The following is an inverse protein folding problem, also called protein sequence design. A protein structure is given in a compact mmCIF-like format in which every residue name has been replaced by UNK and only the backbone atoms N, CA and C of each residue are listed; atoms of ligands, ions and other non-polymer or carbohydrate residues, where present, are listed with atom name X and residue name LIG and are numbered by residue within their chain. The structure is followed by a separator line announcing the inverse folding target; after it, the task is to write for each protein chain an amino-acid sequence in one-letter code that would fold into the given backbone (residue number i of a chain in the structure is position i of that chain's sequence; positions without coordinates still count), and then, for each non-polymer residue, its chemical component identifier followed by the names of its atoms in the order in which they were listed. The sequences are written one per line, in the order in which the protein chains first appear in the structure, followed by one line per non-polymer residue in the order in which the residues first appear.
data_IF_572469889872
#
_entry.id   IF_572469889872
#
_cell.length_a   1.000
_cell.length_b   1.000
_cell.length_c   1.000
_cell.angle_alpha   90.00
_cell.angle_beta   90.00
_cell.angle_gamma   90.00
#
_symmetry.space_group_name_H-M   'P 1'
#
loop_
_entity.id
_entity.type
_entity.pdbx_description
1 polymer ?
#
# COMPACT_ATOMS: atom_id res chain seq x y z
N UNK A 1 12.45 -1.38 -17.04
CA UNK A 1 11.54 0.09 -17.00
C UNK A 1 11.04 -0.33 -15.46
N UNK A 2 10.62 -1.74 -14.69
CA UNK A 2 10.30 -1.24 -13.15
C UNK A 2 11.55 -0.13 -12.57
N UNK A 3 12.60 -0.85 -12.53
CA UNK A 3 14.02 -0.04 -11.78
C UNK A 3 13.66 1.76 -11.89
N UNK A 4 13.44 1.42 -13.04
CA UNK A 4 13.76 3.32 -13.39
C UNK A 4 12.80 3.72 -13.27
N UNK A 5 11.58 3.48 -13.13
CA UNK A 5 10.37 3.99 -12.32
C UNK A 5 10.76 4.08 -10.76
N UNK A 6 11.50 3.16 -10.15
CA UNK A 6 11.65 3.29 -8.74
C UNK A 6 12.69 4.21 -8.53
N UNK A 7 13.92 4.40 -9.23
CA UNK A 7 14.36 5.52 -9.41
C UNK A 7 14.04 6.91 -9.72
N UNK A 8 13.09 6.89 -10.82
CA UNK A 8 12.28 7.98 -10.87
C UNK A 8 11.65 8.88 -9.90
N UNK A 9 11.30 7.82 -8.89
CA UNK A 9 10.06 8.25 -7.33
C UNK A 9 10.83 8.62 -6.93
N UNK A 10 12.01 7.69 -6.40
CA UNK A 10 12.97 8.39 -5.41
C UNK A 10 13.66 9.90 -5.69
N UNK A 11 13.80 10.05 -6.81
CA UNK A 11 14.84 11.41 -7.53
C UNK A 11 13.35 12.14 -7.41
N UNK A 12 11.86 12.06 -7.50
CA UNK A 12 11.29 13.18 -7.79
C UNK A 12 10.85 14.37 -6.45
N UNK A 13 10.96 15.70 -7.29
CA UNK A 13 11.24 16.91 -5.88
C UNK A 13 9.28 16.98 -6.26
N UNK A 14 7.97 15.87 -5.54
CA UNK A 14 6.86 16.57 -5.57
C UNK A 14 6.85 16.55 -4.09
N UNK A 15 5.45 16.84 -3.42
CA UNK A 15 4.97 17.39 -2.35
C UNK A 15 5.39 15.83 -1.54
N UNK A 16 6.11 16.12 -0.13
CA UNK A 16 6.50 15.15 0.62
C UNK A 16 5.22 14.05 1.24
N UNK A 17 4.09 14.32 0.94
CA UNK A 17 2.75 13.49 1.54
C UNK A 17 2.74 12.71 -0.16
N UNK A 18 2.67 13.05 -1.19
CA UNK A 18 2.32 12.71 -2.62
C UNK A 18 3.56 11.44 -2.86
N UNK A 19 4.62 12.13 -2.91
CA UNK A 19 6.33 11.28 -2.91
C UNK A 19 6.37 10.23 -1.97
N UNK A 20 5.87 10.35 -0.68
CA UNK A 20 5.60 8.84 0.22
C UNK A 20 4.73 7.89 -0.22
N UNK A 21 3.37 8.18 -0.70
CA UNK A 21 2.55 7.68 -1.14
C UNK A 21 2.50 6.56 -2.12
N UNK A 22 3.89 7.11 -3.03
CA UNK A 22 4.42 6.22 -4.69
C UNK A 22 5.29 5.71 -3.59
N UNK A 23 6.25 5.68 -2.91
CA UNK A 23 7.31 5.18 -2.28
C UNK A 23 7.09 4.06 -1.64
N UNK A 24 5.68 3.60 -0.97
CA UNK A 24 5.40 3.30 0.12
C UNK A 24 4.59 1.84 -0.67
N UNK A 25 4.21 2.44 -1.78
CA UNK A 25 2.99 1.66 -2.89
C UNK A 25 3.74 0.02 -3.09
N UNK A 26 4.49 0.03 -3.67
CA UNK A 26 5.60 -0.99 -4.16
C UNK A 26 5.82 -1.75 -3.03
N UNK A 27 5.81 -1.27 -1.56
CA UNK A 27 6.15 -2.46 -0.18
C UNK A 27 4.70 -3.16 0.02
N UNK A 28 3.34 -2.39 0.18
CA UNK A 28 2.34 -2.89 1.05
C UNK A 28 1.51 -3.73 -0.44
N UNK A 29 1.73 -3.23 -1.37
CA UNK A 29 0.66 -3.92 -2.21
C UNK A 29 -1.07 -4.07 -2.17
N UNK A 30 -1.67 -3.22 -1.33
CA UNK A 30 -2.92 -3.03 -1.30
C UNK A 30 -3.48 -2.25 -2.27
N UNK A 31 -4.71 -2.03 -2.00
CA UNK A 31 -5.73 -0.82 -3.15
C UNK A 31 -5.10 0.26 -2.96
N UNK A 32 -4.88 1.11 -4.27
CA UNK A 32 -4.60 2.15 -3.85
C UNK A 32 -5.38 3.36 -3.11
N UNK A 33 -6.51 3.19 -2.91
CA UNK A 33 -7.46 4.15 -2.19
C UNK A 33 -7.22 3.21 -0.80
N UNK A 34 -6.88 2.16 -0.24
CA UNK A 34 -6.54 1.61 0.87
C UNK A 34 -5.38 2.92 1.46
N UNK A 35 -4.03 2.48 0.82
CA UNK A 35 -3.47 3.11 1.07
C UNK A 35 -3.45 4.96 1.31
N UNK A 36 -3.95 5.52 0.33
CA UNK A 36 -4.07 6.91 0.56
C UNK A 36 -5.13 6.95 1.63
N UNK A 37 -5.83 6.68 2.19
CA UNK A 37 -6.79 6.59 3.78
C UNK A 37 -5.90 6.33 4.57
N UNK A 38 -5.01 5.75 4.35
CA UNK A 38 -4.26 5.68 6.05
C UNK A 38 -4.36 6.22 6.86
N UNK A 39 -4.85 5.37 8.31
CA UNK A 39 -5.01 6.79 9.27
C UNK A 39 -3.82 6.33 10.49
N UNK A 40 -3.20 7.26 11.15
CA UNK A 40 -2.43 6.77 11.71
C UNK A 40 -2.65 6.33 13.30
N UNK A 41 -4.08 6.22 13.37
CA UNK A 41 -4.68 5.06 14.57
C UNK A 41 -4.55 4.16 14.21
N UNK A 42 -4.46 3.23 12.47
CA UNK A 42 -4.33 2.45 12.31
C UNK A 42 -2.66 1.62 11.79
N UNK A 43 -2.06 2.00 12.96
CA UNK A 43 -0.35 1.80 12.58
C UNK A 43 0.04 1.52 13.91
N UNK A 44 0.96 0.15 14.28
CA UNK A 44 1.87 0.21 15.14
C UNK A 44 3.04 -0.23 14.62
N UNK A 45 3.87 1.00 14.44
CA UNK A 45 4.95 1.13 13.97
C UNK A 45 6.37 0.17 14.25
N UNK A 46 5.95 0.16 15.62
CA UNK A 46 7.31 -0.86 16.33
C UNK A 46 6.83 -2.23 16.27
N UNK A 47 5.81 -1.98 16.15
CA UNK A 47 5.62 -3.85 15.59
C UNK A 47 5.34 -4.08 14.03
N UNK A 48 5.72 -3.32 13.78
CA UNK A 48 5.59 -2.82 11.80
C UNK A 48 4.40 -3.26 11.08
N UNK A 49 3.14 -2.80 11.97
CA UNK A 49 1.89 -3.21 11.50
C UNK A 49 0.92 -2.07 11.01
N UNK A 50 -0.08 -2.51 10.13
CA UNK A 50 -1.09 -1.44 9.55
C UNK A 50 -2.31 -2.42 9.52
N UNK A 51 -2.82 -1.83 10.73
CA UNK A 51 -4.29 -2.71 11.01
C UNK A 51 -5.38 -1.72 10.19
N UNK A 52 -6.04 -2.15 9.06
CA UNK A 52 -7.37 -1.88 8.35
C UNK A 52 -8.69 -2.67 8.83
N UNK A 53 -9.55 -1.82 10.11
CA UNK A 53 -11.09 -2.55 10.60
C UNK A 53 -11.77 -2.73 9.16
N UNK A 54 -12.84 -3.59 9.77
CA UNK A 54 -13.65 -4.33 9.08
C UNK A 54 -14.68 -3.28 8.27
N UNK A 55 -14.78 -2.36 8.54
CA UNK A 55 -15.97 -1.47 8.16
C UNK A 55 -15.41 -0.45 6.78
N UNK A 56 -14.18 -0.02 7.19
CA UNK A 56 -13.73 0.61 5.49
C UNK A 56 -13.07 -0.42 4.76
N UNK A 57 -12.98 -1.75 4.52
CA UNK A 57 -13.06 -2.85 3.96
C UNK A 57 -13.95 -3.15 2.82
N UNK A 58 -13.79 -3.38 1.47
CA UNK A 58 -14.99 -4.08 0.54
C UNK A 58 -15.51 -4.77 0.89
N UNK A 59 -14.59 -5.66 1.55
CA UNK A 59 -14.84 -7.50 2.49
C UNK A 59 -15.72 -7.33 3.48
N UNK A 60 -15.61 -6.47 4.12
CA UNK A 60 -16.26 -6.40 5.57
C UNK A 60 -15.46 -7.46 6.93
N UNK A 61 -14.03 -7.18 6.23
CA UNK A 61 -12.97 -8.71 7.24
C UNK A 61 -12.01 -7.48 7.70
N UNK A 62 -11.52 -7.63 8.18
CA UNK A 62 -10.49 -6.74 9.20
C UNK A 62 -8.94 -6.94 8.24
N UNK A 63 -8.40 -6.39 7.77
CA UNK A 63 -6.98 -6.80 7.23
C UNK A 63 -5.74 -6.18 7.80
N UNK A 64 -4.78 -7.23 7.96
CA UNK A 64 -3.93 -6.75 8.66
C UNK A 64 -2.25 -6.89 7.73
N UNK A 65 -2.01 -5.44 7.75
CA UNK A 65 -0.68 -5.85 6.39
C UNK A 65 0.45 -5.41 7.41
N UNK A 66 1.50 -6.50 7.47
CA UNK A 66 2.83 -6.20 7.61
C UNK A 66 3.89 -5.49 6.90
N UNK A 67 4.42 -4.44 7.62
CA UNK A 67 5.06 -2.92 7.57
C UNK A 67 6.57 -3.18 7.19
N UNK A 68 7.35 -3.84 6.43
CA UNK A 68 9.11 -4.05 6.15
C UNK A 68 9.47 -2.38 7.08
N UNK A 69 11.06 -2.51 6.81
CA UNK A 69 11.54 -1.93 7.95
C UNK A 69 11.46 -0.08 6.64
N UNK A 70 11.58 -0.68 5.30
CA UNK A 70 11.16 0.48 4.44
C UNK A 70 9.94 1.03 4.60
N UNK A 71 9.11 0.40 4.76
CA UNK A 71 7.46 0.61 4.66
C UNK A 71 7.73 1.88 5.78
N UNK A 72 7.65 1.27 6.94
CA UNK A 72 7.69 2.11 8.58
C UNK A 72 9.07 3.14 8.42
N UNK A 73 10.12 3.50 7.72
CA UNK A 73 10.71 4.63 7.79
C UNK A 73 10.15 5.61 6.51
N UNK A 74 9.61 5.29 5.44
CA UNK A 74 9.10 6.11 4.42
C UNK A 74 7.19 6.66 5.53
N UNK A 75 6.76 5.87 6.30
CA UNK A 75 5.54 6.36 7.31
C UNK A 75 6.16 7.08 8.44
N UNK A 76 7.07 6.78 8.56
CA UNK A 76 8.28 8.08 10.08
C UNK A 76 8.60 9.11 9.18
N UNK A 77 8.82 9.13 8.41
CA UNK A 77 9.57 10.43 7.24
C UNK A 77 8.31 11.99 7.37
N UNK A 78 6.77 10.74 7.70
CA UNK A 78 5.54 11.68 7.69
C UNK A 78 5.20 12.57 9.16
N UNK A 79 5.81 12.28 9.76
CA UNK A 79 5.35 12.47 10.96
C UNK A 79 5.70 14.30 11.08
N UNK A 80 6.19 14.93 11.00
CA UNK A 80 6.12 16.21 11.10
C UNK A 80 5.69 16.89 9.45
N UNK A 81 5.26 16.44 9.06
CA UNK A 81 4.11 16.91 8.04
C UNK A 81 2.43 16.66 7.95
N UNK A 82 2.25 15.60 8.33
CA UNK A 82 0.93 15.01 8.99
C UNK A 82 0.05 14.29 10.38
N UNK A 83 1.57 14.25 11.18
CA UNK A 83 1.28 13.88 12.43
C UNK A 83 0.55 14.32 13.03
N UNK A 84 -0.18 15.81 13.20
CA UNK A 84 -1.21 16.12 13.79
C UNK A 84 -2.73 16.25 13.05
N UNK A 85 -2.52 15.08 11.74
CA UNK A 85 -3.95 14.80 11.25
C UNK A 85 -4.36 13.64 11.24
N UNK A 86 -5.46 13.15 10.49
CA UNK A 86 -6.29 11.94 11.39
C UNK A 86 -5.26 10.83 10.18
N UNK A 87 -5.28 11.19 8.95
CA UNK A 87 -4.37 10.58 7.61
C UNK A 87 -2.81 10.71 7.60
N UNK A 88 -1.90 9.91 7.03
CA UNK A 88 -0.82 9.69 6.82
C UNK A 88 -0.40 10.45 5.33
N UNK A 89 -1.00 10.34 4.81
CA UNK A 89 -1.30 11.48 3.42
C UNK A 89 -1.99 11.93 3.56
N UNK A 90 -1.94 13.45 4.17
CA UNK A 90 -2.71 14.24 4.09
C UNK A 90 -1.86 15.78 3.08
N UNK A 91 -3.37 16.23 2.33
CA UNK A 91 -2.36 17.21 1.91
C UNK A 91 -3.21 18.55 2.55
N UNK A 92 -2.14 19.25 2.82
CA UNK A 92 -2.04 20.18 3.87
C UNK A 92 -2.93 21.51 3.24
N UNK A 93 -2.83 21.92 1.58
CA UNK A 93 -3.57 23.29 1.46
C UNK A 93 -4.84 23.24 0.97
N UNK A 94 -5.46 21.66 1.37
CA UNK A 94 -6.66 21.53 0.27
C UNK A 94 -7.30 21.15 1.66
N UNK A 95 -6.79 20.82 3.06
CA UNK A 95 -6.95 20.36 4.79
C UNK A 95 -8.06 19.17 4.23
N UNK A 96 -7.79 18.01 3.49
CA UNK A 96 -7.91 16.96 3.21
C UNK A 96 -6.72 15.83 3.13
N UNK A 97 -7.57 14.28 2.81
CA UNK A 97 -6.49 13.87 2.64
C UNK A 97 -6.11 13.74 0.96
N UNK A 98 -5.20 12.87 0.63
CA UNK A 98 -4.62 13.36 -1.03
C UNK A 98 -5.76 13.02 -1.88
N UNK A 99 -6.17 13.16 -2.85
CA UNK A 99 -7.03 13.02 -4.13
C UNK A 99 -6.77 11.55 -4.61
N UNK A 100 -7.77 11.16 -5.02
CA UNK A 100 -7.48 9.89 -5.57
C UNK A 100 -6.71 9.64 -7.31
N UNK A 101 -6.78 10.85 -7.96
CA UNK A 101 -6.06 11.19 -8.81
C UNK A 101 -4.35 11.62 -8.91
N UNK A 102 -4.20 11.80 -7.48
CA UNK A 102 -2.68 12.00 -6.46
C UNK A 102 -1.69 11.21 -7.22
N UNK A 103 -1.51 10.17 -6.94
CA UNK A 103 -0.55 9.31 -7.51
C UNK A 103 -1.01 8.98 -9.22
N UNK A 104 -1.67 8.81 -9.95
CA UNK A 104 -1.72 8.92 -11.00
C UNK A 104 -1.29 9.78 -11.99
N UNK A 105 -1.55 10.95 -10.96
CA UNK A 105 -1.17 12.60 -11.66
C UNK A 105 -0.06 12.61 -11.52
N UNK A 106 1.29 12.27 -10.54
CA UNK A 106 2.26 12.04 -10.48
C UNK A 106 3.34 11.24 -11.34
N UNK A 107 2.61 10.19 -11.30
CA UNK A 107 2.88 9.00 -12.50
C UNK A 107 3.37 9.70 -13.44
N UNK A 108 1.86 10.30 -14.25
CA UNK A 108 1.87 11.62 -15.24
C UNK A 108 3.17 12.40 -15.84
N UNK A 109 3.38 12.88 -14.72
CA UNK A 109 4.79 13.86 -14.93
C UNK A 109 5.77 13.05 -14.62
N UNK A 110 6.38 12.36 -14.44
CA UNK A 110 7.02 11.34 -14.29
C UNK A 110 7.40 10.61 -15.76
N UNK A 111 5.83 11.26 -16.34
CA UNK A 111 6.59 10.60 -18.11
C UNK A 111 6.01 8.99 -18.19
N UNK A 112 4.94 8.14 -16.72
CA UNK A 112 4.38 7.03 -17.47
C UNK A 112 2.99 7.26 -17.37
N UNK A 113 2.75 7.85 -18.37
CA UNK A 113 1.05 8.10 -18.47
C UNK A 113 0.82 7.19 -19.72
N UNK A 114 -0.05 5.91 -19.34
CA UNK A 114 -0.42 5.17 -19.96
C UNK A 114 0.51 3.75 -20.32
N UNK A 115 1.74 3.97 -19.16
CA UNK A 115 2.53 2.79 -19.04
C UNK A 115 2.90 2.15 -17.44
N UNK A 116 1.86 2.55 -17.06
CA UNK A 116 1.99 2.07 -15.46
C UNK A 116 0.62 2.95 -14.80
N UNK A 117 0.04 2.41 -13.72
CA UNK A 117 -1.26 2.79 -13.15
C UNK A 117 -0.59 2.82 -11.43
N UNK A 118 -1.73 3.25 -10.44
CA UNK A 118 -1.47 3.01 -8.97
C UNK A 118 -1.85 1.60 -9.07
N UNK A 119 -2.66 0.72 -10.09
CA UNK A 119 -2.98 -0.37 -9.35
C UNK A 119 -1.84 -1.12 -10.27
N UNK A 120 -0.79 -0.99 -10.93
CA UNK A 120 -0.18 -1.72 -11.76
C UNK A 120 1.18 -2.63 -10.59
N UNK A 121 1.21 -1.70 -9.23
CA UNK A 121 1.64 -2.14 -8.32
C UNK A 121 1.32 -3.68 -7.51
N UNK A 122 -0.02 -4.27 -7.66
CA UNK A 122 -0.63 -4.93 -7.06
C UNK A 122 -0.46 -5.98 -8.37
N UNK A 123 -0.68 -5.76 -9.31
CA UNK A 123 -0.20 -6.88 -10.67
C UNK A 123 0.84 -7.23 -10.54
N UNK A 124 2.01 -6.26 -10.40
CA UNK A 124 3.36 -6.27 -10.88
C UNK A 124 3.77 -7.40 -9.70
N UNK A 125 3.21 -6.99 -8.07
CA UNK A 125 3.82 -7.99 -7.04
C UNK A 125 3.26 -9.46 -7.43
N UNK A 126 2.04 -9.51 -7.13
CA UNK A 126 1.49 -10.51 -7.47
C UNK A 126 2.31 -11.51 -8.66
N UNK A 127 2.18 -11.38 -9.61
CA UNK A 127 3.04 -12.17 -10.93
C UNK A 127 4.40 -12.14 -10.32
N UNK A 128 5.26 -11.37 -9.80
CA UNK A 128 6.74 -11.83 -9.63
C UNK A 128 7.21 -12.67 -7.84
N UNK A 129 5.81 -11.95 -7.12
CA UNK A 129 6.21 -13.53 -6.15
C UNK A 129 5.45 -14.82 -6.54
N UNK A 130 4.79 -15.11 -7.67
CA UNK A 130 4.11 -16.30 -7.85
C UNK A 130 5.24 -16.91 -9.00
N UNK A 131 5.92 -16.00 -9.56
CA UNK A 131 7.14 -16.32 -10.35
C UNK A 131 8.43 -16.90 -9.79
N UNK A 132 8.64 -16.42 -7.93
CA UNK A 132 9.70 -16.68 -7.17
C UNK A 132 9.30 -18.02 -6.85
N UNK A 133 7.94 -18.45 -6.69
CA UNK A 133 7.30 -19.66 -6.32
C UNK A 133 6.97 -19.63 -4.74
N UNK A 134 6.45 -18.11 -4.43
CA UNK A 134 5.98 -18.21 -2.88
C UNK A 134 4.79 -18.57 -2.98
N UNK A 135 3.62 -19.03 -1.56
CA UNK A 135 2.95 -19.62 -1.75
C UNK A 135 1.88 -18.77 -2.08
N UNK A 136 0.64 -19.28 -2.99
CA UNK A 136 -0.19 -18.27 -3.51
C UNK A 136 -1.30 -18.21 -2.38
N UNK A 137 -1.38 -18.71 -1.37
CA UNK A 137 -2.55 -18.32 -0.21
C UNK A 137 -1.85 -17.03 0.61
N UNK A 138 -0.56 -16.80 0.63
CA UNK A 138 -0.08 -16.34 1.21
C UNK A 138 0.19 -14.84 0.58
N UNK A 139 0.17 -14.81 -0.75
CA UNK A 139 -0.09 -13.56 -1.92
C UNK A 139 -1.30 -13.13 -1.88
N UNK A 140 -2.42 -13.94 -1.96
CA UNK A 140 -4.13 -13.84 -2.13
C UNK A 140 -4.23 -13.14 -0.71
N UNK A 141 -3.78 -13.85 0.67
CA UNK A 141 -3.99 -12.87 1.97
C UNK A 141 -3.27 -11.13 2.19
N UNK A 142 -2.63 -11.30 1.15
CA UNK A 142 -1.96 -9.75 1.45
C UNK A 142 -2.25 -8.63 0.37
N UNK A 143 -3.02 -9.51 -0.56
CA UNK A 143 -3.75 -8.71 -1.44
C UNK A 143 -5.71 -8.43 -0.92
N UNK A 144 -5.75 -9.10 0.25
CA UNK A 144 -6.90 -9.11 0.71
C UNK A 144 -8.23 -9.55 -0.28
N UNK A 145 -7.41 -10.73 -1.18
CA UNK A 145 -8.28 -11.25 -2.05
C UNK A 145 -9.27 -12.00 -1.99
N UNK A 146 -10.49 -12.15 -2.21
CA UNK A 146 -11.57 -13.95 -1.72
C UNK A 146 -10.76 -14.93 -2.16
N UNK A 147 -11.05 -16.08 -1.75
CA UNK A 147 -10.73 -17.57 -2.16
C UNK A 147 -11.48 -17.86 -3.30
N UNK A 148 -11.17 -18.14 -4.46
CA UNK A 148 -11.76 -18.70 -5.68
C UNK A 148 -12.40 -19.52 -4.90
N UNK A 149 -12.39 -20.20 -4.23
CA UNK A 149 -12.74 -21.43 -4.02
C UNK A 149 -14.26 -21.20 -2.27
N UNK A 150 -15.09 -21.20 -2.60
CA UNK A 150 -16.27 -20.85 -1.56
C UNK A 150 -16.44 -21.43 -0.07
N UNK A 151 -15.56 -22.61 -0.38
CA UNK A 151 -15.79 -23.53 0.79
C UNK A 151 -15.14 -23.18 1.40
N UNK A 152 -13.43 -22.92 0.80
CA UNK A 152 -11.73 -22.50 1.73
C UNK A 152 -12.26 -21.34 1.78
N UNK A 153 -13.04 -20.21 1.70
CA UNK A 153 -12.96 -19.22 2.11
C UNK A 153 -13.61 -19.31 3.15
N UNK A 154 -14.97 -19.95 3.34
CA UNK A 154 -15.59 -19.80 4.78
C UNK A 154 -14.96 -20.91 5.69
N UNK A 155 -13.94 -21.51 5.54
CA UNK A 155 -13.39 -22.54 6.91
C UNK A 155 -11.74 -21.68 7.31
N UNK A 156 -11.08 -20.90 5.99
CA UNK A 156 -9.91 -20.79 6.57
C UNK A 156 -9.89 -19.07 6.77
N UNK A 157 -9.83 -18.93 7.73
CA UNK A 157 -9.46 -17.81 8.40
C UNK A 157 -7.86 -17.08 8.64
N UNK A 158 -7.12 -18.20 8.40
CA UNK A 158 -5.40 -17.80 8.53
C UNK A 158 -5.00 -16.45 7.67
N UNK A 159 -3.96 -15.69 9.11
CA UNK A 159 -3.92 -14.38 7.97
C UNK A 159 -2.72 -14.95 7.86
N UNK A 160 -1.23 -15.72 7.49
CA UNK A 160 -0.14 -16.00 7.16
C UNK A 160 0.46 -14.91 7.63
N UNK A 161 0.52 -14.09 8.61
CA UNK A 161 1.12 -12.52 8.72
C UNK A 161 2.68 -12.92 8.88
N UNK A 162 3.45 -14.15 9.53
CA UNK A 162 4.85 -13.98 9.65
C UNK A 162 5.19 -14.38 8.55
N UNK A 163 4.59 -15.02 7.70
CA UNK A 163 5.23 -15.75 5.56
C UNK A 163 4.91 -14.56 5.27
N UNK A 164 3.96 -13.30 5.75
CA UNK A 164 4.06 -12.39 4.83
C UNK A 164 4.95 -11.58 5.24
N UNK A 165 5.42 -11.63 5.98
CA UNK A 165 6.71 -10.76 6.34
C UNK A 165 7.76 -10.50 5.55
N UNK A 166 8.14 -11.59 4.78
CA UNK A 166 9.07 -12.00 3.61
C UNK A 166 9.23 -11.39 2.81
#
# INVERSE_FOLDING_TARGET
KLGELLKAIEQWNGTPTVRALLRISPYVFTRPSEVRLMKWSELDLDAGIWTKQADVMKNGIAHVVPLCTQAVAIIKELQPFSGRFEYVFWNVAYRQPLSEGATRKALERLGYKGQFSPHGWRHTASTLLHEQGFNSMWIEAQLAHKDSNEIRDTYNHATYLEQRRE
#
